data_IF_113182134433
#
_entry.id   IF_113182134433
#
_cell.length_a   1.000
_cell.length_b   1.000
_cell.length_c   1.000
_cell.angle_alpha   90.00
_cell.angle_beta   90.00
_cell.angle_gamma   90.00
#
_symmetry.space_group_name_H-M   'P 1'
#
loop_
_entity.id
_entity.type
_entity.pdbx_description
1 polymer ?
#
# COMPACT_ATOMS: atom_id res chain seq x y z
N UNK A 1 -83.46 11.45 24.46
CA UNK A 1 -82.51 12.72 24.68
C UNK A 1 -80.88 11.47 24.31
N UNK A 2 -80.59 11.70 23.07
CA UNK A 2 -79.25 10.98 22.82
C UNK A 2 -77.99 11.98 22.95
N UNK A 3 -77.61 11.12 24.34
CA UNK A 3 -76.07 11.63 24.75
C UNK A 3 -74.91 10.79 23.26
N UNK A 4 -74.38 11.72 22.70
CA UNK A 4 -73.64 11.52 21.66
C UNK A 4 -72.91 11.56 22.72
N UNK A 5 -71.87 10.20 22.86
CA UNK A 5 -70.30 10.17 23.26
C UNK A 5 -69.23 11.02 22.73
N UNK A 6 -68.60 11.66 23.53
CA UNK A 6 -66.78 12.14 22.70
C UNK A 6 -66.58 10.89 22.16
N UNK A 7 -66.04 11.63 21.00
CA UNK A 7 -65.23 10.85 20.12
C UNK A 7 -63.55 10.84 20.53
N UNK A 8 -62.81 9.94 20.60
CA UNK A 8 -61.58 10.27 21.18
C UNK A 8 -60.35 10.64 21.24
N UNK A 9 -59.39 11.52 21.75
CA UNK A 9 -58.20 12.25 21.42
C UNK A 9 -57.61 11.51 20.61
N UNK A 10 -57.26 10.63 20.89
CA UNK A 10 -55.83 9.71 20.86
C UNK A 10 -55.09 9.66 18.79
N UNK A 11 -56.24 9.61 17.78
CA UNK A 11 -55.22 9.96 16.88
C UNK A 11 -55.09 10.80 16.31
N UNK A 12 -55.21 12.21 16.37
CA UNK A 12 -53.98 13.29 16.16
C UNK A 12 -52.59 13.48 16.60
N UNK A 13 -52.35 13.07 17.66
CA UNK A 13 -51.15 13.17 18.19
C UNK A 13 -50.16 12.05 17.43
N UNK A 14 -50.41 10.99 16.63
CA UNK A 14 -50.00 9.70 16.43
C UNK A 14 -49.21 10.30 14.63
N UNK A 15 -49.95 11.23 13.90
CA UNK A 15 -49.80 11.58 12.85
C UNK A 15 -48.91 12.76 12.82
N UNK A 16 -48.98 13.45 13.65
CA UNK A 16 -48.33 14.65 14.28
C UNK A 16 -46.62 14.07 14.57
N UNK A 17 -46.51 13.00 15.54
CA UNK A 17 -45.39 12.77 15.97
C UNK A 17 -45.28 11.65 14.65
N UNK A 18 -45.57 11.07 13.45
CA UNK A 18 -44.98 10.60 12.08
C UNK A 18 -44.37 11.76 11.17
N UNK A 19 -45.26 12.70 11.43
CA UNK A 19 -45.02 13.84 10.68
C UNK A 19 -43.40 14.41 11.21
N UNK A 20 -43.19 14.97 12.88
CA UNK A 20 -42.02 15.03 13.00
C UNK A 20 -41.04 14.00 12.60
N UNK A 21 -40.97 12.86 12.79
CA UNK A 21 -40.21 11.54 12.64
C UNK A 21 -39.76 11.77 11.08
N UNK A 22 -40.73 11.85 9.82
CA UNK A 22 -40.59 12.17 8.87
C UNK A 22 -39.48 13.42 8.72
N UNK A 23 -39.42 14.72 8.94
CA UNK A 23 -38.81 15.84 9.08
C UNK A 23 -37.34 15.41 9.70
N UNK A 24 -36.81 14.93 10.86
CA UNK A 24 -36.17 14.46 11.35
C UNK A 24 -35.05 13.78 10.63
N UNK A 25 -36.15 13.15 9.84
CA UNK A 25 -35.28 12.07 9.07
C UNK A 25 -34.78 12.07 7.50
N UNK A 26 -35.42 12.97 7.38
CA UNK A 26 -35.00 14.05 5.86
C UNK A 26 -34.37 15.16 6.13
N UNK A 27 -34.13 16.11 7.71
CA UNK A 27 -32.95 16.65 7.74
C UNK A 27 -31.58 15.99 8.41
N UNK A 28 -31.22 14.27 8.60
CA UNK A 28 -30.83 13.95 8.79
C UNK A 28 -29.96 13.50 7.60
N UNK A 29 -30.64 13.10 6.28
CA UNK A 29 -30.15 12.43 5.25
C UNK A 29 -29.67 13.65 4.52
N UNK A 30 -29.85 15.12 4.46
CA UNK A 30 -29.50 16.27 3.96
C UNK A 30 -28.35 16.27 4.46
N UNK A 31 -28.17 16.26 5.90
CA UNK A 31 -26.88 16.14 6.57
C UNK A 31 -25.59 14.98 6.07
N UNK A 32 -26.22 14.00 5.69
CA UNK A 32 -25.55 12.69 5.00
C UNK A 32 -25.41 12.95 3.72
N UNK A 33 -25.78 13.67 2.62
CA UNK A 33 -25.91 14.16 1.40
C UNK A 33 -24.80 15.23 1.91
N UNK A 34 -24.74 16.41 2.22
CA UNK A 34 -23.54 17.41 2.41
C UNK A 34 -21.92 16.69 2.56
N UNK A 35 -22.15 15.59 3.76
CA UNK A 35 -21.05 15.22 4.45
C UNK A 35 -20.37 14.32 3.33
N UNK A 36 -21.16 13.26 2.45
CA UNK A 36 -20.45 12.52 1.58
C UNK A 36 -20.51 13.36 0.25
N UNK A 37 -21.13 14.89 -0.06
CA UNK A 37 -20.34 15.13 -1.04
C UNK A 37 -19.16 16.18 -0.74
N UNK A 38 -18.77 16.91 0.79
CA UNK A 38 -17.72 17.06 1.38
C UNK A 38 -16.63 16.12 0.58
N UNK A 39 -17.21 15.07 1.86
CA UNK A 39 -16.00 13.58 1.13
C UNK A 39 -15.45 13.15 -0.22
N UNK A 40 -16.35 13.21 -0.61
CA UNK A 40 -16.11 12.85 -2.39
C UNK A 40 -15.29 14.17 -2.56
N UNK A 41 -15.35 14.99 -2.39
CA UNK A 41 -14.47 15.99 -3.28
C UNK A 41 -12.94 16.31 -2.43
N UNK A 42 -13.30 16.10 -1.05
CA UNK A 42 -11.56 16.01 -0.39
C UNK A 42 -11.09 14.64 -0.42
N UNK A 43 -11.39 13.60 -0.68
CA UNK A 43 -10.97 12.19 -0.43
C UNK A 43 -10.03 11.82 -2.09
N UNK A 44 -10.86 12.34 -3.06
CA UNK A 44 -9.53 12.47 -4.28
C UNK A 44 -8.51 13.09 -4.00
N UNK A 45 -8.35 14.34 -3.60
CA UNK A 45 -7.30 15.37 -3.14
C UNK A 45 -6.32 15.01 -2.27
N UNK A 46 -6.66 14.22 -1.17
CA UNK A 46 -5.87 13.33 -0.47
C UNK A 46 -5.59 11.97 -1.15
N UNK A 47 -5.96 11.32 -1.96
CA UNK A 47 -5.39 10.16 -3.07
C UNK A 47 -4.41 10.80 -4.16
N UNK A 48 -4.60 12.12 -4.79
CA UNK A 48 -3.84 13.00 -5.06
C UNK A 48 -2.10 13.41 -3.99
N UNK A 49 -2.18 14.04 -2.92
CA UNK A 49 -1.45 14.26 -2.24
C UNK A 49 -0.58 12.70 -2.15
N UNK A 50 -0.84 11.91 -1.55
CA UNK A 50 -0.53 10.60 -1.29
C UNK A 50 0.35 10.19 -2.54
N UNK A 51 -0.22 10.25 -3.68
CA UNK A 51 0.62 9.85 -4.92
C UNK A 51 2.00 10.75 -5.02
N UNK A 52 2.18 12.23 -4.75
CA UNK A 52 2.60 13.08 -4.86
C UNK A 52 3.72 12.83 -3.79
N UNK A 53 3.30 12.55 -2.90
CA UNK A 53 4.38 11.86 -1.41
C UNK A 53 5.06 10.88 -1.81
N UNK A 54 4.37 9.25 -2.10
CA UNK A 54 5.15 8.63 -2.85
C UNK A 54 6.13 8.96 -4.29
N UNK A 55 5.74 9.67 -5.09
CA UNK A 55 6.78 10.12 -5.97
C UNK A 55 7.98 10.57 -4.96
N UNK A 56 8.18 12.17 -4.53
CA UNK A 56 8.79 12.19 -3.86
C UNK A 56 9.47 11.67 -2.92
N UNK A 57 9.48 10.38 -2.21
CA UNK A 57 10.22 9.78 -1.49
C UNK A 57 11.01 8.80 -2.15
N UNK A 58 10.47 8.57 -3.44
CA UNK A 58 11.18 7.32 -4.54
C UNK A 58 12.26 8.19 -4.85
N UNK A 59 12.24 9.41 -5.46
CA UNK A 59 12.81 10.59 -5.70
C UNK A 59 14.11 11.14 -4.97
N UNK A 60 13.91 10.87 -3.62
CA UNK A 60 14.40 11.02 -2.34
C UNK A 60 15.96 9.98 -1.92
N UNK A 61 15.13 8.71 -2.47
CA UNK A 61 15.49 7.42 -1.95
C UNK A 61 16.71 7.55 -3.07
N UNK A 62 16.11 7.76 -4.60
CA UNK A 62 17.04 7.17 -6.17
C UNK A 62 18.88 8.38 -5.54
N UNK A 63 17.99 9.41 -5.14
CA UNK A 63 19.19 10.48 -4.99
C UNK A 63 20.03 10.28 -3.04
N UNK A 64 18.94 9.37 -2.74
CA UNK A 64 20.15 8.78 -1.24
C UNK A 64 20.96 7.62 -2.08
N UNK A 65 20.52 6.87 -3.03
CA UNK A 65 21.51 5.84 -3.51
C UNK A 65 22.53 6.06 -3.96
N UNK A 66 22.70 7.12 -5.07
CA UNK A 66 23.51 7.90 -5.76
C UNK A 66 24.97 8.46 -5.00
N UNK A 67 24.56 8.91 -3.63
CA UNK A 67 25.10 9.70 -2.52
C UNK A 67 25.88 8.49 -2.01
N UNK A 68 25.22 7.21 -1.58
CA UNK A 68 25.63 6.05 -0.72
C UNK A 68 26.85 5.33 -1.65
N UNK A 69 26.56 5.49 -3.07
CA UNK A 69 27.39 5.19 -4.37
C UNK A 69 28.90 5.99 -4.68
N UNK A 70 28.61 7.10 -4.43
CA UNK A 70 29.34 8.28 -4.25
C UNK A 70 30.14 8.02 -2.93
N UNK A 71 29.74 7.29 -2.14
CA UNK A 71 30.76 7.23 -0.30
C UNK A 71 30.87 6.31 -0.57
N UNK A 72 31.04 5.06 -1.05
CA UNK A 72 31.38 3.88 -1.57
C UNK A 72 32.50 3.80 -2.09
N UNK A 73 32.41 4.67 -3.16
CA UNK A 73 33.93 5.14 -4.42
C UNK A 73 34.72 5.96 -3.52
N UNK A 74 34.43 6.46 -2.61
CA UNK A 74 35.18 8.02 -1.55
C UNK A 74 35.60 6.50 -0.81
N UNK A 75 35.35 5.84 -0.24
CA UNK A 75 35.72 4.92 0.82
C UNK A 75 37.02 4.39 0.10
N UNK A 76 36.83 3.69 -0.58
CA UNK A 76 37.49 2.52 -1.60
C UNK A 76 38.97 3.40 -2.22
N UNK A 77 38.72 4.74 -2.40
CA UNK A 77 39.64 5.31 -2.84
C UNK A 77 40.47 5.47 -1.01
N UNK A 78 40.08 5.94 -0.57
CA UNK A 78 40.53 6.34 0.93
C UNK A 78 41.36 4.67 0.95
N UNK A 79 40.74 3.93 1.06
CA UNK A 79 41.53 2.82 1.82
C UNK A 79 42.56 2.32 0.89
N UNK A 80 42.75 2.31 -0.06
CA UNK A 80 43.99 2.64 -1.05
C UNK A 80 44.97 3.09 -0.89
N UNK A 81 44.38 4.92 -0.50
CA UNK A 81 45.46 5.66 -0.04
C UNK A 81 46.27 5.46 1.67
N UNK A 82 45.31 4.87 2.11
CA UNK A 82 45.84 4.23 3.72
C UNK A 82 47.11 3.02 3.44
N UNK A 83 46.68 2.00 2.56
CA UNK A 83 47.32 0.97 2.01
C UNK A 83 48.70 1.84 1.56
N UNK A 84 48.64 2.67 0.94
CA UNK A 84 49.91 3.61 0.19
C UNK A 84 50.91 4.52 0.91
N UNK A 85 50.24 5.11 1.95
CA UNK A 85 50.48 5.44 3.35
C UNK A 85 50.90 4.41 4.15
N UNK A 86 50.45 3.33 4.55
CA UNK A 86 50.93 2.43 5.58
C UNK A 86 52.02 1.45 4.90
N UNK A 87 52.67 1.30 4.00
CA UNK A 87 53.59 1.05 2.85
C UNK A 87 54.91 1.90 3.19
N UNK A 88 54.78 3.39 2.76
CA UNK A 88 55.77 4.25 2.50
C UNK A 88 56.09 4.46 4.19
N UNK A 89 55.53 4.43 5.61
CA UNK A 89 55.77 4.73 6.65
C UNK A 89 56.38 3.07 7.53
N UNK A 90 57.51 3.73 8.30
CA UNK A 90 58.06 2.69 9.02
C UNK A 90 57.50 2.67 10.41
N UNK A 91 57.18 3.80 10.94
CA UNK A 91 57.36 3.71 12.16
C UNK A 91 56.41 2.90 13.00
N UNK A 92 55.78 1.99 13.90
CA UNK A 92 54.95 1.00 14.64
C UNK A 92 53.70 1.66 15.15
N UNK A 93 54.01 3.05 15.86
CA UNK A 93 52.81 4.03 16.30
C UNK A 93 52.22 4.21 15.08
N UNK A 94 52.34 4.71 14.15
CA UNK A 94 51.62 5.14 12.94
C UNK A 94 51.02 4.38 12.20
N UNK A 95 51.68 2.62 12.10
CA UNK A 95 50.77 1.78 11.45
C UNK A 95 49.92 1.63 12.31
N UNK A 96 50.03 1.28 13.36
CA UNK A 96 48.55 1.06 14.52
C UNK A 96 47.63 1.93 14.02
N UNK A 97 47.77 3.52 14.15
CA UNK A 97 46.90 4.49 14.17
C UNK A 97 45.92 4.27 12.31
N UNK A 98 46.76 3.57 11.51
CA UNK A 98 46.55 3.42 10.07
C UNK A 98 45.34 1.99 10.35
N UNK A 99 45.53 1.74 11.03
CA UNK A 99 44.80 0.29 11.42
C UNK A 99 43.53 0.43 11.47
N UNK A 100 43.91 1.11 12.56
CA UNK A 100 42.76 1.60 13.42
C UNK A 100 41.50 2.40 12.00
N UNK A 101 42.13 3.39 11.73
CA UNK A 101 41.32 4.38 10.67
C UNK A 101 40.91 3.55 9.73
N UNK A 102 41.39 2.48 9.25
CA UNK A 102 41.28 1.63 8.40
C UNK A 102 40.22 0.30 8.77
N UNK A 103 39.82 -0.13 9.29
CA UNK A 103 39.04 -0.03 10.55
C UNK A 103 37.49 0.26 10.29
N UNK A 104 37.34 1.69 10.71
CA UNK A 104 36.49 2.60 10.84
C UNK A 104 36.15 2.42 9.55
N UNK A 105 36.54 2.91 8.67
CA UNK A 105 36.55 3.02 6.88
C UNK A 105 35.52 1.61 6.79
N UNK A 106 36.30 0.51 6.97
CA UNK A 106 35.07 -0.80 6.66
C UNK A 106 34.05 -0.64 7.32
N UNK A 107 33.94 -0.15 8.73
CA UNK A 107 32.66 -0.40 9.20
C UNK A 107 32.01 0.69 8.86
N UNK A 108 32.32 2.30 8.55
CA UNK A 108 31.41 2.78 6.94
C UNK A 108 31.03 2.65 6.31
N UNK A 109 31.68 1.61 5.54
CA UNK A 109 31.45 0.87 4.19
C UNK A 109 30.12 -0.29 4.31
N UNK A 110 30.50 -0.88 5.33
CA UNK A 110 29.08 -1.92 6.33
C UNK A 110 28.04 -1.24 6.33
N UNK A 111 27.91 0.02 6.95
CA UNK A 111 26.86 0.91 7.33
C UNK A 111 26.26 1.56 5.91
N UNK A 112 26.93 2.02 5.14
CA UNK A 112 26.64 1.75 3.48
C UNK A 112 25.66 0.96 3.17
N UNK A 113 26.25 0.07 3.03
CA UNK A 113 25.86 -1.71 2.42
C UNK A 113 24.09 -1.74 3.22
N UNK A 114 24.40 -1.63 4.64
CA UNK A 114 22.82 -1.79 5.22
C UNK A 114 21.82 -0.55 4.94
N UNK A 115 22.11 0.71 4.71
CA UNK A 115 21.34 1.57 4.51
C UNK A 115 20.60 1.56 3.27
N UNK A 116 21.52 0.92 2.16
CA UNK A 116 21.22 0.51 0.58
C UNK A 116 19.92 -0.59 1.19
N UNK A 117 20.59 -1.54 1.56
CA UNK A 117 19.67 -2.74 1.87
C UNK A 117 18.27 -2.36 2.28
N UNK A 118 18.36 -1.60 3.20
CA UNK A 118 17.31 -0.78 4.43
C UNK A 118 16.10 -0.40 2.95
N UNK A 119 16.65 1.04 2.33
CA UNK A 119 16.08 1.68 1.75
C UNK A 119 14.75 0.95 0.64
N UNK A 120 15.94 -0.43 0.45
CA UNK A 120 14.97 -1.32 -0.76
C UNK A 120 13.46 -1.71 -0.34
N UNK A 121 12.88 -1.54 1.04
CA UNK A 121 11.86 -1.85 1.60
C UNK A 121 10.33 -1.17 0.97
N UNK A 122 11.08 0.36 0.05
CA UNK A 122 10.22 1.08 -0.21
C UNK A 122 8.80 0.54 -1.01
N UNK A 123 9.42 -0.03 -1.71
CA UNK A 123 8.29 -0.83 -3.00
C UNK A 123 7.20 -1.29 -2.46
N UNK A 124 7.21 -1.93 -0.94
CA UNK A 124 5.80 -2.21 -0.71
C UNK A 124 5.20 -1.26 0.35
N UNK A 125 5.95 0.05 0.64
CA UNK A 125 5.06 1.35 1.47
C UNK A 125 4.29 2.14 -0.29
N UNK A 126 4.59 2.20 -1.90
CA UNK A 126 3.86 2.36 -3.05
C UNK A 126 3.39 1.69 -3.00
N UNK A 127 3.14 0.38 -3.03
CA UNK A 127 2.07 -1.04 -3.14
C UNK A 127 0.98 -0.70 -2.44
N UNK A 128 1.16 -0.44 -1.13
CA UNK A 128 0.14 -0.13 0.00
C UNK A 128 -0.81 1.34 -0.44
N UNK A 129 -0.08 2.30 -0.64
CA UNK A 129 -0.62 3.71 -0.65
C UNK A 129 -1.66 3.44 -1.95
N UNK A 130 -1.02 3.02 -3.30
CA UNK A 130 -1.57 2.87 -4.64
C UNK A 130 -2.69 2.25 -4.06
N UNK A 131 -2.78 0.74 -3.11
CA UNK A 131 -3.69 0.07 -3.27
C UNK A 131 -5.07 1.04 -2.14
N UNK A 132 -4.33 1.58 -1.27
CA UNK A 132 -5.43 2.70 -0.53
C UNK A 132 -6.56 3.55 -1.51
N UNK A 133 -5.22 4.03 -2.62
CA UNK A 133 -5.91 5.17 -3.07
C UNK A 133 -6.87 4.30 -4.18
N UNK A 134 -6.78 3.30 -4.74
CA UNK A 134 -7.65 2.11 -5.29
C UNK A 134 -9.21 2.24 -4.24
N UNK A 135 -8.93 1.82 -2.95
CA UNK A 135 -9.98 1.63 -1.89
C UNK A 135 -10.64 2.78 -1.90
N UNK A 136 -10.12 3.98 -1.57
CA UNK A 136 -10.79 5.13 -1.57
C UNK A 136 -11.43 5.95 -2.39
N UNK A 137 -11.34 5.53 -3.87
CA UNK A 137 -11.76 5.96 -4.64
C UNK A 137 -13.24 4.95 -4.91
N UNK A 138 -12.77 3.77 -4.91
CA UNK A 138 -14.03 2.63 -4.71
C UNK A 138 -15.13 3.42 -3.82
N UNK A 139 -14.67 3.70 -2.47
CA UNK A 139 -15.86 3.95 -1.82
C UNK A 139 -16.08 5.35 -2.21
N UNK A 140 -15.56 5.93 -2.79
CA UNK A 140 -16.20 7.52 -3.36
C UNK A 140 -17.37 6.88 -4.08
N UNK A 141 -16.77 5.83 -5.14
CA UNK A 141 -18.49 5.68 -6.37
C UNK A 141 -19.21 5.14 -5.41
N UNK A 142 -19.26 3.90 -4.69
CA UNK A 142 -20.30 3.54 -4.03
C UNK A 142 -21.00 4.81 -3.40
N UNK A 143 -20.39 5.30 -2.54
CA UNK A 143 -21.42 6.56 -1.77
C UNK A 143 -22.16 7.92 -2.82
N UNK A 144 -21.38 8.01 -3.72
CA UNK A 144 -22.21 9.03 -4.83
C UNK A 144 -23.27 7.70 -5.37
N UNK A 145 -22.83 6.80 -5.74
CA UNK A 145 -24.53 6.28 -6.51
C UNK A 145 -25.34 6.08 -5.45
N UNK A 146 -25.15 5.42 -4.24
CA UNK A 146 -25.97 5.64 -2.97
C UNK A 146 -26.63 6.64 -2.99
N UNK A 147 -25.85 8.09 -3.33
CA UNK A 147 -26.02 9.35 -2.86
C UNK A 147 -27.22 9.43 -4.22
N UNK A 148 -27.13 9.09 -5.09
CA UNK A 148 -27.94 9.15 -6.47
C UNK A 148 -29.53 8.06 -6.11
N UNK A 149 -29.17 7.40 -5.91
CA UNK A 149 -30.55 6.63 -5.32
C UNK A 149 -31.38 7.18 -4.62
N UNK A 150 -30.62 7.89 -2.76
CA UNK A 150 -31.70 8.52 -2.49
C UNK A 150 -32.26 9.54 -3.23
N UNK A 151 -31.45 10.49 -4.50
CA UNK A 151 -31.66 12.11 -4.66
C UNK A 151 -33.13 11.17 -5.88
N UNK A 152 -33.15 10.23 -6.26
CA UNK A 152 -34.06 9.67 -7.31
C UNK A 152 -35.21 9.03 -6.97
N UNK A 153 -34.86 8.68 -5.69
CA UNK A 153 -36.37 8.62 -4.31
C UNK A 153 -36.49 9.16 -3.80
N UNK A 154 -35.82 10.92 -3.76
CA UNK A 154 -36.49 11.81 -3.09
C UNK A 154 -37.21 12.90 -4.74
N UNK A 155 -37.28 12.61 -5.56
CA UNK A 155 -37.84 13.34 -6.87
C UNK A 155 -38.73 12.48 -7.33
N UNK A 156 -39.89 13.02 -6.98
CA UNK A 156 -41.07 12.16 -8.08
C UNK A 156 -41.07 12.37 -9.36
N UNK A 157 -40.74 11.67 -9.86
CA UNK A 157 -41.17 11.54 -11.49
C UNK A 157 -40.47 10.16 -11.55
N UNK A 158 -41.75 8.95 -12.31
CA UNK A 158 -41.25 8.33 -12.44
C UNK A 158 -41.26 8.45 -14.46
N UNK A 159 -40.09 7.80 -14.37
CA UNK A 159 -39.29 8.53 -15.95
C UNK A 159 -38.28 7.27 -16.42
N UNK A 160 -38.14 6.22 -16.87
CA UNK A 160 -37.37 5.21 -17.01
C UNK A 160 -36.08 5.71 -17.35
N UNK A 161 -34.95 4.64 -17.42
CA UNK A 161 -33.86 4.03 -17.77
C UNK A 161 -33.43 2.64 -17.32
N UNK A 162 -33.63 1.83 -18.05
CA UNK A 162 -32.30 0.22 -17.82
C UNK A 162 -31.02 0.36 -18.12
N UNK A 163 -30.05 0.91 -17.06
CA UNK A 163 -28.92 0.60 -17.78
C UNK A 163 -28.68 -1.27 -16.61
N UNK A 164 -28.50 -1.84 -17.58
CA UNK A 164 -27.79 -3.07 -17.06
C UNK A 164 -26.28 -2.83 -17.12
N UNK A 165 -25.80 -2.99 -15.89
CA UNK A 165 -24.08 -3.05 -15.75
C UNK A 165 -23.84 -4.21 -15.98
N UNK A 166 -23.20 -4.87 -17.08
CA UNK A 166 -22.82 -6.18 -17.37
C UNK A 166 -21.52 -5.31 -17.88
N UNK A 167 -20.26 -5.94 -17.98
CA UNK A 167 -18.82 -6.09 -19.21
C UNK A 167 -17.99 -5.35 -18.05
N UNK A 168 -16.75 -5.99 -17.91
CA UNK A 168 -14.98 -5.60 -17.74
C UNK A 168 -14.95 -4.88 -16.67
N UNK A 169 -15.23 -5.59 -15.48
CA UNK A 169 -13.65 -5.51 -14.41
C UNK A 169 -13.12 -6.52 -13.37
N UNK A 170 -13.37 -7.97 -14.71
CA UNK A 170 -12.71 -9.10 -14.16
C UNK A 170 -11.20 -8.96 -15.41
N UNK A 171 -10.20 -8.92 -14.50
CA UNK A 171 -8.96 -9.15 -15.08
C UNK A 171 -7.84 -8.15 -14.80
N UNK A 172 -7.87 -7.40 -13.47
CA UNK A 172 -6.31 -7.23 -13.12
C UNK A 172 -6.34 -7.35 -11.19
N UNK A 173 -6.87 -8.66 -11.33
CA UNK A 173 -7.19 -8.44 -9.80
C UNK A 173 -6.42 -10.66 -9.29
N UNK A 174 -5.57 -10.92 -10.45
CA UNK A 174 -4.66 -12.01 -10.27
C UNK A 174 -3.71 -11.87 -9.92
N UNK A 175 -3.13 -10.53 -9.73
CA UNK A 175 -1.36 -10.23 -9.45
C UNK A 175 -1.22 -9.65 -8.08
N UNK A 176 -2.55 -9.54 -7.00
CA UNK A 176 -2.44 -8.85 -6.16
C UNK A 176 -2.73 -9.61 -5.01
N UNK A 177 -2.00 -9.79 -3.79
CA UNK A 177 -2.61 -10.34 -2.61
C UNK A 177 -2.01 -9.21 -1.70
N UNK A 178 -4.00 -8.83 -1.38
CA UNK A 178 -4.22 -7.82 -0.72
C UNK A 178 -3.81 -7.91 0.91
N UNK A 179 -3.29 -9.31 1.22
CA UNK A 179 -2.30 -9.51 2.76
C UNK A 179 -0.88 -9.80 2.58
N UNK A 180 -0.18 -9.23 1.69
CA UNK A 180 1.38 -9.20 1.56
C UNK A 180 1.82 -8.45 2.28
N UNK A 181 2.44 -9.43 3.81
CA UNK A 181 2.82 -8.13 5.01
C UNK A 181 4.16 -8.81 4.92
N UNK A 182 5.64 -7.81 4.91
CA UNK A 182 6.85 -7.95 4.96
C UNK A 182 7.36 -8.54 6.47
N UNK A 183 7.58 -9.84 6.23
CA UNK A 183 8.26 -10.66 7.39
C UNK A 183 9.31 -10.82 7.03
N UNK A 184 10.43 -10.21 8.00
CA UNK A 184 11.67 -10.34 8.13
C UNK A 184 12.06 -11.90 9.05
N UNK A 185 11.57 -13.21 8.29
CA UNK A 185 11.35 -14.20 8.68
C UNK A 185 12.53 -15.18 7.61
N UNK A 186 13.49 -15.65 8.42
CA UNK A 186 14.21 -16.44 7.17
C UNK A 186 13.35 -17.96 7.06
N UNK A 187 13.17 -18.12 8.25
CA UNK A 187 11.71 -19.26 7.92
C UNK A 187 11.10 -19.35 6.52
N UNK A 188 10.33 -18.50 6.05
CA UNK A 188 9.66 -18.16 5.05
C UNK A 188 10.57 -17.94 3.61
N UNK A 189 11.73 -17.59 4.05
CA UNK A 189 12.84 -17.59 2.32
C UNK A 189 13.34 -18.86 2.37
N UNK A 190 13.94 -19.82 3.52
CA UNK A 190 13.88 -21.79 3.52
C UNK A 190 13.01 -21.87 3.21
N UNK A 191 11.89 -21.90 2.97
CA UNK A 191 10.64 -22.54 2.53
C UNK A 191 10.28 -22.04 1.30
N UNK A 192 11.15 -21.15 0.69
CA UNK A 192 10.52 -20.45 -1.10
C UNK A 192 11.66 -21.76 -1.38
N UNK A 193 12.64 -21.29 -0.80
CA UNK A 193 13.99 -21.69 -1.33
C UNK A 193 13.90 -23.82 -1.68
N UNK A 194 13.31 -24.09 -0.77
CA UNK A 194 13.12 -25.36 -0.59
C UNK A 194 12.35 -25.60 -1.99
N UNK A 195 11.26 -24.97 -2.30
CA UNK A 195 9.96 -25.34 -2.87
C UNK A 195 10.97 -25.18 -4.58
N UNK A 196 11.34 -23.99 -4.75
CA UNK A 196 12.25 -23.71 -5.84
C UNK A 196 13.61 -25.10 -5.77
N UNK A 197 13.88 -25.72 -5.02
CA UNK A 197 14.65 -26.83 -5.25
C UNK A 197 13.74 -27.85 -5.70
N UNK A 198 12.98 -28.27 -4.89
CA UNK A 198 12.27 -29.35 -4.89
C UNK A 198 11.44 -28.98 -6.86
N UNK A 199 10.76 -28.41 -7.08
CA UNK A 199 10.73 -27.95 -8.81
C UNK A 199 11.97 -27.85 -9.61
N UNK A 200 13.03 -27.51 -9.46
CA UNK A 200 14.07 -27.98 -10.20
C UNK A 200 14.64 -29.35 -10.32
N UNK A 201 14.71 -29.99 -9.19
CA UNK A 201 14.35 -31.59 -8.99
C UNK A 201 13.65 -32.34 -9.60
N UNK A 202 12.52 -31.85 -10.05
CA UNK A 202 10.91 -32.19 -10.35
C UNK A 202 11.41 -32.11 -12.21
N UNK A 203 11.80 -30.85 -12.61
CA UNK A 203 11.90 -30.82 -13.93
C UNK A 203 13.79 -30.84 -14.64
N UNK A 204 14.44 -31.23 -13.99
CA UNK A 204 15.66 -32.12 -14.38
C UNK A 204 14.93 -33.16 -15.58
N UNK A 205 15.16 -33.22 -17.28
CA UNK A 205 15.64 -34.16 -17.84
C UNK A 205 15.78 -35.44 -17.42
N UNK A 206 15.04 -36.75 -17.65
CA UNK A 206 15.39 -38.08 -16.82
C UNK A 206 16.26 -38.09 -18.26
N UNK A 207 17.45 -37.97 -18.04
CA UNK A 207 18.80 -38.43 -18.80
C UNK A 207 18.82 -40.28 -18.28
N UNK A 208 18.33 -41.10 -19.43
CA UNK A 208 18.18 -42.30 -19.26
C UNK A 208 19.53 -43.34 -18.70
N UNK A 209 19.55 -43.10 -17.62
CA UNK A 209 20.48 -44.59 -17.22
C UNK A 209 19.76 -46.05 -17.07
N UNK A 210 19.49 -46.35 -19.09
CA UNK A 210 19.15 -47.62 -18.99
C UNK A 210 19.90 -48.12 -19.99
N UNK A 211 21.24 -49.04 -19.22
CA UNK A 211 21.67 -50.35 -20.09
C UNK A 211 23.35 -50.49 -19.21
N UNK A 212 23.32 -50.65 -17.99
CA UNK A 212 24.05 -51.73 -17.10
C UNK A 212 24.04 -53.29 -18.09
N UNK A 213 25.08 -54.28 -18.63
CA UNK A 213 25.02 -55.42 -18.36
C UNK A 213 25.13 -56.72 -19.26
N UNK A 214 26.44 -56.90 -19.90
CA UNK A 214 26.66 -58.58 -20.35
C UNK A 214 26.55 -58.65 -22.03
N UNK A 215 27.39 -58.65 -22.77
CA UNK A 215 28.38 -59.56 -23.20
C UNK A 215 29.51 -59.63 -24.15
#
# INVERSE_FOLDING_TARGET
MGQQLPAPPYEAGAVESVVIALHKVIGLLDRIKNAIEESSNKIPKAAIHLHTVTQATETATVEILDVLDTMVQNVGSVEKDLDSLRKSTQTPETHSTLTDVARRIAEVNADTMAITIALQVQDITAQKIAAVNHLIESVRKELLQELSYLEGASGGSVGGHKARPGENTRRASEAFDNNASYTKSADVQHRIDRVIEEWNASNLPSESLGQQGAH
#
